data_IF_935867808130
#
_entry.id   IF_935867808130
#
_cell.length_a   1.000
_cell.length_b   1.000
_cell.length_c   1.000
_cell.angle_alpha   90.00
_cell.angle_beta   90.00
_cell.angle_gamma   90.00
#
_symmetry.space_group_name_H-M   'P 1'
#
loop_
_entity.id
_entity.type
_entity.pdbx_description
1 polymer ?
#
# COMPACT_ATOMS: atom_id res chain seq x y z
N UNK A 1 18.12 3.54 -35.53
CA UNK A 1 17.88 4.21 -33.93
C UNK A 1 16.46 4.13 -33.96
N UNK A 2 15.64 3.23 -33.30
CA UNK A 2 14.37 2.88 -33.13
C UNK A 2 13.64 4.02 -32.12
N UNK A 3 13.13 4.18 -32.05
CA UNK A 3 12.14 5.43 -31.43
C UNK A 3 11.73 4.64 -30.14
N UNK A 4 11.37 5.36 -28.66
CA UNK A 4 11.15 4.63 -27.89
C UNK A 4 9.73 4.39 -27.76
N UNK A 5 8.99 2.84 -26.62
CA UNK A 5 7.78 2.31 -27.17
C UNK A 5 7.04 3.15 -26.29
N UNK A 6 5.41 3.52 -27.21
CA UNK A 6 4.09 4.07 -26.59
C UNK A 6 3.43 3.06 -25.57
N UNK A 7 3.91 4.55 -24.03
CA UNK A 7 3.09 3.72 -22.87
C UNK A 7 1.87 3.69 -23.27
N UNK A 8 0.99 2.92 -22.77
CA UNK A 8 -0.73 2.60 -22.38
C UNK A 8 -0.86 3.17 -21.48
N UNK A 9 -2.11 4.27 -21.04
CA UNK A 9 -2.62 4.74 -20.09
C UNK A 9 -2.97 3.52 -19.58
N UNK A 10 -3.36 3.34 -18.19
CA UNK A 10 -4.07 2.27 -17.77
C UNK A 10 -5.32 3.58 -17.00
N UNK A 11 -6.39 3.12 -17.04
CA UNK A 11 -7.97 4.00 -16.44
C UNK A 11 -9.18 2.91 -15.41
N UNK A 12 -9.50 3.50 -14.80
CA UNK A 12 -9.83 3.05 -13.84
C UNK A 12 -11.07 3.63 -13.32
N UNK A 13 -12.34 3.53 -13.44
CA UNK A 13 -13.44 4.10 -12.81
C UNK A 13 -14.39 3.52 -12.01
N UNK A 14 -15.15 4.32 -11.08
CA UNK A 14 -16.06 3.50 -10.05
C UNK A 14 -17.34 4.50 -9.98
N UNK A 15 -18.46 3.77 -9.30
CA UNK A 15 -19.73 4.85 -9.34
C UNK A 15 -20.24 4.47 -7.76
N UNK A 16 -21.11 5.13 -7.53
CA UNK A 16 -22.12 5.64 -6.34
C UNK A 16 -22.80 6.51 -6.26
N UNK A 17 -24.18 6.26 -6.20
CA UNK A 17 -25.45 7.03 -6.66
C UNK A 17 -26.51 7.27 -5.87
N UNK A 18 -26.58 7.57 -4.55
CA UNK A 18 -27.83 8.35 -3.65
C UNK A 18 -28.81 9.72 -4.26
N UNK A 19 -29.90 8.99 -4.56
CA UNK A 19 -30.87 9.84 -5.27
C UNK A 19 -32.14 10.25 -4.16
N UNK A 20 -32.08 11.48 -3.56
CA UNK A 20 -32.76 11.91 -2.69
C UNK A 20 -33.78 12.03 -3.67
N UNK A 21 -35.81 11.52 -2.50
CA UNK A 21 -36.86 11.53 -3.41
C UNK A 21 -37.49 12.28 -3.71
N UNK A 22 -38.61 12.64 -4.49
CA UNK A 22 -40.29 12.04 -3.92
C UNK A 22 -40.31 11.46 -5.45
N UNK A 23 -41.28 10.47 -5.33
CA UNK A 23 -42.59 10.13 -5.73
C UNK A 23 -42.54 9.25 -7.15
N UNK A 24 -41.86 8.07 -7.32
CA UNK A 24 -42.61 7.22 -7.92
C UNK A 24 -41.85 5.55 -8.02
N UNK A 25 -42.66 4.79 -7.86
CA UNK A 25 -42.49 3.37 -7.97
C UNK A 25 -41.41 2.82 -9.02
N UNK A 26 -40.26 3.32 -8.88
CA UNK A 26 -39.15 2.50 -9.67
C UNK A 26 -37.98 1.96 -8.93
N UNK A 27 -38.00 0.93 -8.38
CA UNK A 27 -36.59 0.09 -7.71
C UNK A 27 -35.43 0.65 -8.33
N UNK A 28 -35.04 1.69 -7.84
CA UNK A 28 -33.51 2.13 -7.81
C UNK A 28 -32.46 1.02 -7.33
N UNK A 29 -32.28 0.10 -7.97
CA UNK A 29 -31.14 -0.85 -7.65
C UNK A 29 -30.02 0.06 -7.84
N UNK A 30 -29.51 -0.11 -6.78
CA UNK A 30 -27.48 0.48 -6.35
C UNK A 30 -27.03 -1.06 -7.10
N UNK A 31 -26.38 -0.32 -8.17
CA UNK A 31 -25.76 -0.81 -9.05
C UNK A 31 -23.85 -1.35 -8.09
N UNK A 32 -23.69 -2.21 -7.25
CA UNK A 32 -22.49 -2.31 -6.49
C UNK A 32 -21.93 -3.28 -7.59
N UNK A 33 -21.07 -2.49 -8.36
CA UNK A 33 -20.42 -3.23 -9.51
C UNK A 33 -18.81 -2.47 -9.74
N UNK A 34 -17.74 -3.38 -9.87
CA UNK A 34 -16.72 -2.69 -11.03
C UNK A 34 -16.84 -2.82 -11.71
N UNK A 35 -16.70 -1.41 -13.06
CA UNK A 35 -16.84 -1.46 -14.47
C UNK A 35 -15.45 -0.91 -15.29
N UNK A 36 -14.88 -1.99 -15.53
CA UNK A 36 -14.00 -1.88 -16.54
C UNK A 36 -14.07 -2.42 -18.07
N UNK A 37 -13.46 -0.86 -18.56
CA UNK A 37 -13.23 -0.67 -19.96
C UNK A 37 -12.00 -0.57 -20.88
N UNK A 38 -11.66 -2.14 -21.18
CA UNK A 38 -10.12 -1.87 -22.34
C UNK A 38 -10.55 -3.52 -22.79
N UNK A 39 -9.82 -3.36 -24.25
CA UNK A 39 -9.62 -4.43 -25.09
C UNK A 39 -8.59 -5.71 -24.26
N UNK A 40 -7.64 -5.80 -23.37
CA UNK A 40 -6.57 -6.45 -23.07
C UNK A 40 -6.19 -6.59 -21.42
N UNK A 41 -7.18 -5.87 -20.83
CA UNK A 41 -6.82 -6.00 -19.14
C UNK A 41 -7.90 -6.80 -18.63
N UNK A 42 -7.93 -7.38 -17.92
CA UNK A 42 -8.78 -8.54 -16.88
C UNK A 42 -8.56 -8.15 -15.21
N UNK A 43 -9.83 -8.17 -14.54
CA UNK A 43 -9.67 -7.63 -13.03
C UNK A 43 -9.42 -9.56 -12.30
N UNK A 44 -8.73 -9.18 -11.55
CA UNK A 44 -7.81 -10.41 -11.19
C UNK A 44 -8.94 -10.69 -9.74
N UNK A 45 -9.19 -9.59 -9.07
CA UNK A 45 -10.20 -9.67 -7.82
C UNK A 45 -11.28 -8.52 -7.84
N UNK A 46 -12.29 -8.72 -7.45
CA UNK A 46 -13.31 -7.87 -7.14
C UNK A 46 -14.27 -8.55 -6.13
N UNK A 47 -14.25 -7.95 -5.01
CA UNK A 47 -15.06 -8.70 -3.78
C UNK A 47 -16.95 -8.23 -4.19
N UNK A 48 -17.05 -7.32 -5.28
CA UNK A 48 -18.51 -6.74 -5.98
C UNK A 48 -18.52 -7.52 -6.83
N UNK A 49 -20.22 -7.74 -7.53
CA UNK A 49 -20.59 -8.36 -8.47
C UNK A 49 -19.50 -7.61 -9.69
N UNK A 50 -18.65 -8.55 -10.59
CA UNK A 50 -18.17 -7.60 -11.22
C UNK A 50 -18.17 -7.64 -12.87
N UNK A 51 -18.93 -6.56 -13.20
CA UNK A 51 -19.86 -6.51 -14.71
C UNK A 51 -18.29 -6.13 -15.61
N UNK A 52 -17.97 -6.59 -16.58
CA UNK A 52 -16.60 -6.43 -17.10
C UNK A 52 -17.21 -5.63 -18.80
N UNK A 53 -17.32 -4.27 -19.05
CA UNK A 53 -17.26 -4.09 -20.38
C UNK A 53 -16.77 -3.46 -21.18
N UNK A 54 -16.27 -4.62 -22.36
CA UNK A 54 -15.67 -4.64 -23.48
C UNK A 54 -16.05 -3.77 -24.85
N UNK A 55 -15.60 -2.63 -24.62
CA UNK A 55 -15.87 -1.76 -25.55
C UNK A 55 -15.03 -1.96 -27.13
N UNK A 56 -14.69 -2.12 -28.16
CA UNK A 56 -13.24 -2.07 -29.11
C UNK A 56 -13.48 -0.54 -29.56
N UNK A 57 -14.30 0.50 -29.47
CA UNK A 57 -14.17 1.81 -29.75
C UNK A 57 -13.96 2.95 -29.21
N UNK A 58 -13.68 3.31 -27.98
CA UNK A 58 -13.48 4.12 -26.94
C UNK A 58 -11.91 4.71 -27.11
N UNK A 59 -11.88 5.62 -28.19
CA UNK A 59 -10.26 6.48 -27.73
C UNK A 59 -10.72 7.53 -27.43
N UNK A 60 -9.69 8.63 -26.75
CA UNK A 60 -9.37 9.15 -25.79
C UNK A 60 -10.05 9.48 -25.08
N UNK A 61 -10.05 11.04 -24.36
CA UNK A 61 -10.46 10.78 -22.95
C UNK A 61 -11.99 11.65 -23.63
N UNK A 62 -12.78 12.11 -24.42
CA UNK A 62 -13.93 12.90 -24.63
C UNK A 62 -14.82 11.80 -25.13
N UNK A 63 -14.39 10.58 -26.15
CA UNK A 63 -14.90 9.06 -26.42
C UNK A 63 -15.23 8.80 -24.84
N UNK A 64 -14.67 8.66 -24.22
CA UNK A 64 -14.70 8.08 -23.03
C UNK A 64 -15.44 8.40 -22.33
N UNK A 65 -15.62 9.61 -22.40
CA UNK A 65 -16.61 10.78 -21.41
C UNK A 65 -18.03 10.29 -22.08
N UNK A 66 -18.19 10.34 -23.60
CA UNK A 66 -18.93 10.28 -24.26
C UNK A 66 -19.62 8.89 -24.07
N UNK A 67 -19.05 7.57 -24.02
CA UNK A 67 -19.45 6.51 -23.67
C UNK A 67 -20.15 6.05 -22.43
N UNK A 68 -19.35 6.64 -21.32
CA UNK A 68 -19.97 6.46 -19.99
C UNK A 68 -21.24 7.22 -19.67
N UNK A 69 -21.31 8.79 -20.19
CA UNK A 69 -21.99 9.45 -20.13
C UNK A 69 -23.46 9.11 -20.74
N UNK A 70 -23.38 8.05 -22.04
CA UNK A 70 -24.49 7.61 -22.58
C UNK A 70 -25.15 6.32 -22.24
N UNK A 71 -24.15 5.44 -20.58
CA UNK A 71 -25.06 4.62 -20.57
C UNK A 71 -24.98 4.80 -18.97
N UNK A 72 -24.02 5.33 -18.23
CA UNK A 72 -24.60 5.91 -16.55
C UNK A 72 -24.76 7.24 -16.12
N UNK A 73 -25.19 8.41 -17.71
CA UNK A 73 -25.80 9.26 -16.77
C UNK A 73 -25.61 10.38 -15.96
N UNK A 74 -24.08 10.08 -15.28
CA UNK A 74 -23.27 11.20 -14.65
C UNK A 74 -21.86 10.64 -14.33
N UNK A 75 -20.92 11.10 -14.22
CA UNK A 75 -19.57 11.11 -13.83
C UNK A 75 -19.26 11.51 -12.92
N UNK A 76 -18.75 11.19 -11.73
CA UNK A 76 -18.55 11.31 -10.35
C UNK A 76 -17.06 11.92 -9.90
N UNK A 77 -15.98 11.34 -10.54
CA UNK A 77 -14.63 11.30 -11.03
C UNK A 77 -14.30 11.17 -11.99
N UNK A 78 -13.14 11.87 -12.93
CA UNK A 78 -12.28 11.41 -13.96
C UNK A 78 -11.23 12.49 -14.17
N UNK A 79 -10.02 11.12 -14.18
CA UNK A 79 -8.59 11.54 -13.78
C UNK A 79 -7.88 11.24 -15.27
N UNK A 80 -7.13 11.62 -15.75
CA UNK A 80 -6.06 11.02 -16.47
C UNK A 80 -4.58 11.39 -16.08
N UNK A 81 -4.14 9.44 -15.67
CA UNK A 81 -2.67 9.36 -15.00
C UNK A 81 -2.01 8.97 -15.99
N UNK A 82 -0.79 8.92 -16.05
CA UNK A 82 0.82 8.98 -17.36
C UNK A 82 1.16 7.44 -16.83
N UNK A 83 1.24 7.21 -15.12
CA UNK A 83 1.18 5.74 -14.87
C UNK A 83 0.99 6.22 -13.49
N UNK A 84 0.62 4.78 -12.96
CA UNK A 84 0.32 4.06 -11.20
C UNK A 84 0.63 2.68 -11.33
N UNK A 85 1.14 2.48 -10.23
CA UNK A 85 1.21 1.21 -9.72
C UNK A 85 -0.08 0.73 -8.79
N UNK A 86 -0.48 1.76 -8.13
CA UNK A 86 -1.57 1.87 -7.38
C UNK A 86 -2.40 3.26 -7.32
N UNK A 87 -3.83 2.99 -7.57
CA UNK A 87 -4.61 4.20 -7.97
C UNK A 87 -6.03 3.96 -6.58
N UNK A 88 -5.85 5.04 -5.53
CA UNK A 88 -6.63 5.44 -4.31
C UNK A 88 -8.10 5.92 -5.32
N UNK A 89 -9.18 5.25 -4.49
CA UNK A 89 -10.83 6.09 -4.88
C UNK A 89 -11.53 6.28 -4.00
N UNK A 90 -11.73 7.19 -3.41
CA UNK A 90 -12.42 7.78 -2.40
C UNK A 90 -13.55 7.48 -3.12
N UNK A 91 -14.92 6.54 -2.63
CA UNK A 91 -16.39 6.61 -3.30
C UNK A 91 -17.29 7.55 -2.35
N UNK A 92 -18.05 8.40 -2.74
CA UNK A 92 -18.88 9.34 -1.75
C UNK A 92 -19.45 10.31 -2.64
N UNK A 93 -20.33 11.58 -2.13
CA UNK A 93 -20.31 12.73 -2.69
C UNK A 93 -19.69 13.35 -2.12
N UNK A 94 -18.69 14.31 -3.16
CA UNK A 94 -18.01 15.47 -1.91
C UNK A 94 -19.10 16.38 -2.51
N UNK A 95 -19.64 17.14 -1.30
CA UNK A 95 -20.66 18.34 -0.92
C UNK A 95 -20.15 19.84 -2.38
N UNK A 96 -18.71 19.63 -1.81
CA UNK A 96 -18.08 20.88 -2.49
C UNK A 96 -17.65 20.61 -3.97
N UNK A 97 -17.94 19.48 -4.12
CA UNK A 97 -17.67 19.33 -5.71
C UNK A 97 -18.61 20.16 -6.93
N UNK A 98 -18.25 20.40 -8.04
CA UNK A 98 -19.06 20.80 -9.15
C UNK A 98 -20.19 19.78 -9.35
N UNK A 99 -21.73 20.06 -9.69
CA UNK A 99 -22.80 19.05 -10.23
C UNK A 99 -22.22 18.39 -11.50
N UNK A 100 -20.87 18.79 -12.08
CA UNK A 100 -20.76 18.44 -13.68
C UNK A 100 -18.96 18.17 -13.49
N UNK A 101 -18.81 16.88 -14.07
CA UNK A 101 -17.23 16.84 -14.10
C UNK A 101 -16.86 17.59 -15.97
N UNK A 102 -16.58 18.80 -15.57
CA UNK A 102 -15.94 19.66 -16.84
C UNK A 102 -14.44 19.57 -17.41
N UNK A 103 -14.31 18.47 -18.23
CA UNK A 103 -12.65 18.02 -18.30
C UNK A 103 -11.98 19.10 -19.33
N UNK A 104 -12.60 20.73 -19.14
CA UNK A 104 -12.57 21.70 -20.14
C UNK A 104 -11.51 22.38 -19.12
N UNK A 105 -11.72 22.12 -17.93
CA UNK A 105 -11.65 23.26 -16.61
C UNK A 105 -9.59 22.41 -16.22
N UNK A 106 -9.38 23.49 -16.76
CA UNK A 106 -7.52 22.93 -16.34
C UNK A 106 -7.99 22.90 -14.47
N UNK A 107 -8.29 22.42 -13.85
CA UNK A 107 -7.82 22.57 -12.55
C UNK A 107 -6.82 22.17 -12.34
N UNK A 108 -5.74 22.90 -11.24
CA UNK A 108 -4.83 22.89 -10.86
C UNK A 108 -4.14 22.33 -9.06
N UNK A 109 -5.83 21.54 -8.90
CA UNK A 109 -5.70 21.04 -7.44
C UNK A 109 -5.84 19.43 -7.93
N UNK A 110 -5.32 19.06 -6.65
CA UNK A 110 -5.36 17.87 -6.30
C UNK A 110 -6.48 17.29 -6.17
N UNK A 111 -7.09 15.86 -7.03
CA UNK A 111 -8.36 15.56 -6.63
C UNK A 111 -8.33 15.03 -5.70
N UNK A 112 -9.32 14.79 -4.18
CA UNK A 112 -9.51 14.81 -3.10
C UNK A 112 -10.02 13.44 -2.88
N UNK A 113 -10.51 12.88 -4.04
CA UNK A 113 -11.39 11.85 -3.93
C UNK A 113 -10.39 10.58 -5.09
N UNK A 114 -9.40 10.96 -5.42
CA UNK A 114 -8.31 10.21 -6.68
C UNK A 114 -7.02 10.26 -6.78
N UNK A 115 -6.23 9.54 -5.90
CA UNK A 115 -5.01 9.47 -5.82
C UNK A 115 -4.68 8.24 -6.72
N UNK A 116 -2.97 8.47 -7.47
CA UNK A 116 -2.18 7.48 -8.22
C UNK A 116 -0.65 7.73 -7.24
N UNK A 117 -0.37 6.89 -7.34
CA UNK A 117 0.93 6.12 -6.94
C UNK A 117 1.57 6.27 -7.93
N UNK A 118 2.67 6.35 -7.80
CA UNK A 118 4.20 5.23 -8.84
C UNK A 118 5.00 5.01 -7.41
N UNK A 119 5.21 3.52 -7.58
CA UNK A 119 6.29 2.62 -6.76
C UNK A 119 8.09 2.95 -7.35
N UNK A 120 8.74 2.95 -6.73
CA UNK A 120 10.25 3.27 -7.05
C UNK A 120 10.81 2.26 -6.74
N UNK A 121 11.50 1.36 -6.88
CA UNK A 121 12.39 0.92 -6.67
C UNK A 121 13.38 0.98 -5.67
N UNK A 122 13.82 1.35 -4.63
CA UNK A 122 15.22 2.08 -3.89
C UNK A 122 16.19 0.73 -3.38
N UNK A 123 17.45 1.28 -3.88
CA UNK A 123 18.21 0.12 -3.41
C UNK A 123 18.54 0.13 -1.72
N UNK A 124 18.84 -1.21 -1.53
CA UNK A 124 19.06 -1.24 0.07
C UNK A 124 20.48 -1.69 0.11
N UNK A 125 20.91 -1.59 1.11
CA UNK A 125 22.51 -1.89 1.69
C UNK A 125 21.83 -2.50 3.28
N UNK A 126 22.64 -3.60 2.74
CA UNK A 126 22.77 -4.49 4.15
C UNK A 126 22.72 -6.14 4.03
N UNK A 127 22.56 -6.96 5.05
CA UNK A 127 22.55 -8.27 4.74
C UNK A 127 21.21 -8.95 4.91
N UNK A 128 21.36 -10.48 4.95
CA UNK A 128 19.95 -11.02 5.54
C UNK A 128 20.58 -12.55 5.50
N UNK A 129 20.47 -13.26 6.36
CA UNK A 129 21.05 -14.41 6.68
C UNK A 129 19.70 -15.86 6.99
N UNK A 130 18.93 -15.51 5.60
CA UNK A 130 17.38 -16.63 5.88
C UNK A 130 17.40 -17.72 6.18
N UNK A 131 18.85 -18.36 6.23
CA UNK A 131 18.90 -19.61 7.03
C UNK A 131 19.23 -19.41 8.34
N UNK A 132 18.96 -18.49 8.75
CA UNK A 132 18.89 -18.26 11.00
C UNK A 132 16.86 -18.41 10.91
N UNK A 133 16.37 -17.70 10.02
CA UNK A 133 14.66 -17.47 10.08
C UNK A 133 13.99 -18.31 10.41
N UNK A 134 12.97 -18.02 11.42
CA UNK A 134 12.49 -18.73 12.49
C UNK A 134 13.41 -20.26 13.30
N UNK A 135 14.72 -20.16 13.06
CA UNK A 135 15.68 -21.12 14.24
C UNK A 135 15.78 -20.64 15.48
N UNK A 136 15.71 -19.39 15.39
CA UNK A 136 15.50 -18.89 17.10
C UNK A 136 14.01 -18.35 17.56
N UNK A 137 14.21 -18.26 19.14
CA UNK A 137 13.18 -18.19 19.76
C UNK A 137 12.47 -16.68 19.61
N UNK A 138 13.25 -15.61 19.00
CA UNK A 138 12.33 -14.43 18.49
C UNK A 138 13.72 -14.12 17.03
N UNK A 139 13.02 -13.77 15.82
CA UNK A 139 13.67 -13.11 14.43
C UNK A 139 13.76 -11.46 14.93
N UNK A 140 15.38 -11.22 14.58
CA UNK A 140 15.49 -9.69 15.03
C UNK A 140 16.33 -9.05 13.25
N UNK A 141 15.15 -8.13 13.10
CA UNK A 141 15.03 -7.30 11.92
C UNK A 141 15.42 -6.03 12.59
N UNK A 142 16.44 -5.30 11.22
CA UNK A 142 17.31 -4.07 12.04
C UNK A 142 16.94 -3.35 10.58
N UNK A 143 16.34 -1.98 10.68
CA UNK A 143 15.87 -0.98 9.16
C UNK A 143 16.23 -0.07 9.87
N UNK A 144 16.84 1.00 8.82
CA UNK A 144 17.60 2.24 9.08
C UNK A 144 17.77 3.20 7.81
N UNK A 145 16.80 3.81 8.63
CA UNK A 145 17.16 5.52 7.52
C UNK A 145 18.07 6.34 7.43
N UNK A 146 18.72 6.86 7.00
CA UNK A 146 20.16 7.62 6.70
C UNK A 146 19.97 8.63 6.50
N UNK A 147 19.09 9.16 5.52
CA UNK A 147 18.74 10.69 4.73
C UNK A 147 18.75 11.95 6.07
N UNK A 148 19.72 12.26 5.87
CA UNK A 148 19.56 13.88 6.80
C UNK A 148 18.23 15.15 6.01
N UNK A 149 17.88 14.83 5.05
CA UNK A 149 17.18 15.69 4.87
C UNK A 149 16.19 15.95 5.19
N UNK A 150 15.71 17.42 5.16
CA UNK A 150 14.55 18.13 5.86
C UNK A 150 13.17 17.19 4.81
N UNK A 151 13.61 17.32 3.71
CA UNK A 151 12.42 17.04 2.69
C UNK A 151 11.98 15.30 3.26
N UNK A 152 12.28 14.82 4.28
CA UNK A 152 11.86 13.20 4.14
C UNK A 152 11.46 13.56 6.02
N UNK A 153 11.37 14.67 7.00
CA UNK A 153 10.79 15.19 8.02
C UNK A 153 9.51 14.91 7.68
N UNK A 154 8.98 13.77 8.87
CA UNK A 154 6.91 13.62 8.99
C UNK A 154 7.02 12.63 8.35
N UNK A 155 7.72 11.98 7.36
CA UNK A 155 7.12 11.05 6.41
C UNK A 155 6.89 9.81 6.78
N UNK A 156 5.88 9.36 6.70
CA UNK A 156 5.47 7.78 6.55
C UNK A 156 6.25 6.71 5.95
N UNK A 157 6.88 5.83 6.99
CA UNK A 157 7.24 4.47 6.54
C UNK A 157 6.67 3.54 6.95
N UNK A 158 5.98 2.84 6.06
CA UNK A 158 5.04 1.73 6.14
C UNK A 158 6.47 0.36 6.10
N UNK A 159 6.25 -0.43 7.08
CA UNK A 159 6.60 -1.91 7.12
C UNK A 159 6.16 -2.85 6.81
N UNK A 160 5.90 -3.88 5.95
CA UNK A 160 4.59 -4.72 5.47
C UNK A 160 5.37 -6.06 6.26
N UNK A 161 5.21 -6.69 7.23
CA UNK A 161 5.18 -8.31 7.47
C UNK A 161 4.39 -9.16 6.77
N UNK A 162 4.99 -10.09 5.67
CA UNK A 162 4.54 -10.47 4.99
C UNK A 162 4.96 -11.75 4.85
N UNK A 163 4.07 -13.20 4.67
CA UNK A 163 4.62 -14.68 4.38
C UNK A 163 5.70 -14.66 3.12
N UNK A 164 6.43 -15.61 3.60
CA UNK A 164 7.37 -15.94 2.11
C UNK A 164 6.20 -16.63 0.88
N UNK A 165 6.04 -15.88 -0.18
CA UNK A 165 5.40 -16.47 -1.10
C UNK A 165 4.69 -17.08 -1.72
N UNK A 166 5.24 -18.41 -1.04
CA UNK A 166 5.03 -19.76 -1.19
C UNK A 166 3.71 -20.69 0.26
N UNK A 167 3.69 -19.73 1.04
CA UNK A 167 3.24 -19.64 3.05
C UNK A 167 1.55 -18.72 2.25
N UNK A 168 0.30 -18.96 3.00
CA UNK A 168 -0.73 -18.13 3.04
C UNK A 168 -0.54 -17.45 4.85
N UNK A 169 0.44 -17.93 5.46
CA UNK A 169 0.46 -17.27 6.63
C UNK A 169 1.93 -18.08 7.38
N UNK A 170 2.29 -17.11 8.40
CA UNK A 170 3.92 -17.35 9.24
C UNK A 170 3.11 -16.75 10.85
N UNK A 171 3.45 -17.67 11.37
CA UNK A 171 3.51 -17.24 13.11
C UNK A 171 4.94 -17.44 13.53
N UNK A 172 5.21 -16.50 14.32
CA UNK A 172 6.59 -16.68 15.32
C UNK A 172 6.55 -14.71 16.12
N UNK A 173 7.98 -14.96 16.61
CA UNK A 173 8.32 -13.88 17.58
C UNK A 173 9.13 -13.07 16.96
N UNK A 174 9.11 -11.94 16.86
CA UNK A 174 9.79 -10.92 16.33
C UNK A 174 10.16 -9.61 16.81
N UNK A 175 11.36 -9.31 16.35
CA UNK A 175 12.02 -7.81 16.90
C UNK A 175 11.96 -6.81 15.55
N UNK A 176 11.52 -5.68 15.25
CA UNK A 176 11.80 -5.19 14.59
C UNK A 176 12.93 -3.80 15.97
N UNK A 177 13.72 -3.13 14.48
CA UNK A 177 14.73 -2.51 15.44
C UNK A 177 14.52 -1.28 14.38
N UNK A 178 13.75 -0.14 14.68
CA UNK A 178 13.08 0.83 13.82
C UNK A 178 14.20 2.08 13.69
N UNK A 179 15.37 2.48 13.01
CA UNK A 179 15.93 3.83 13.24
C UNK A 179 15.97 4.47 11.93
N UNK A 180 15.99 6.11 12.40
CA UNK A 180 15.88 6.84 11.31
C UNK A 180 16.58 8.11 11.96
N UNK A 181 17.79 8.78 11.02
CA UNK A 181 18.30 9.78 11.00
C UNK A 181 17.25 11.37 11.26
N UNK A 182 16.41 11.20 10.82
CA UNK A 182 15.09 12.07 10.48
C UNK A 182 14.64 11.66 11.30
N UNK A 183 13.46 12.63 11.75
CA UNK A 183 11.70 12.56 12.55
C UNK A 183 10.88 11.94 10.92
N UNK A 184 10.68 10.44 11.49
CA UNK A 184 9.47 9.30 10.51
C UNK A 184 8.12 9.28 11.66
N UNK A 185 7.20 9.14 10.85
CA UNK A 185 6.24 8.14 11.31
C UNK A 185 6.26 6.78 11.32
N UNK A 186 6.41 5.67 11.86
CA UNK A 186 6.59 4.26 11.56
C UNK A 186 5.09 4.07 11.35
N UNK A 187 4.51 3.14 10.48
CA UNK A 187 3.48 2.53 9.95
C UNK A 187 3.40 1.25 10.16
N UNK A 188 3.07 -0.24 10.85
CA UNK A 188 3.32 -1.65 11.04
C UNK A 188 1.96 -1.53 10.31
N UNK A 189 2.12 -2.80 9.02
CA UNK A 189 1.15 -3.68 9.00
C UNK A 189 1.42 -5.10 8.56
N UNK A 190 0.28 -6.13 8.80
CA UNK A 190 0.30 -7.47 8.17
C UNK A 190 -0.32 -8.27 7.42
N UNK A 191 -0.60 -9.05 6.80
CA UNK A 191 -0.91 -9.70 5.97
C UNK A 191 -0.65 -11.29 6.17
N UNK A 192 -1.56 -12.33 7.11
CA UNK A 192 -1.08 -13.38 7.29
C UNK A 192 0.20 -13.77 8.03
N UNK A 193 0.66 -12.41 9.19
CA UNK A 193 1.82 -12.83 10.45
C UNK A 193 1.12 -12.99 11.83
N UNK A 194 1.17 -13.76 12.66
CA UNK A 194 0.80 -14.07 13.25
C UNK A 194 1.95 -14.13 14.82
N UNK A 195 1.61 -13.84 15.81
CA UNK A 195 2.15 -13.71 17.12
C UNK A 195 2.99 -12.65 17.70
N UNK A 196 4.27 -12.60 18.33
CA UNK A 196 4.47 -11.63 19.45
C UNK A 196 5.28 -10.75 18.20
N UNK A 197 5.10 -9.20 17.99
CA UNK A 197 6.04 -8.47 17.66
C UNK A 197 6.65 -7.39 18.92
N UNK A 198 7.63 -7.20 18.75
CA UNK A 198 8.48 -6.49 19.79
C UNK A 198 9.03 -5.35 18.90
N UNK A 199 8.78 -4.08 19.14
CA UNK A 199 9.28 -2.85 18.43
C UNK A 199 10.51 -2.19 19.27
N UNK A 200 11.21 -1.76 18.63
CA UNK A 200 12.47 -1.18 19.51
C UNK A 200 12.74 0.16 18.50
N UNK A 201 12.24 1.31 18.69
CA UNK A 201 12.52 2.70 17.85
C UNK A 201 12.29 4.08 18.56
N UNK A 202 13.07 5.23 18.45
CA UNK A 202 13.53 6.20 19.04
C UNK A 202 11.76 7.04 18.13
N UNK A 203 11.09 6.55 17.20
CA UNK A 203 10.16 7.45 16.88
C UNK A 203 8.56 6.83 17.12
N UNK A 204 7.51 7.72 16.68
CA UNK A 204 6.15 7.42 16.70
C UNK A 204 5.74 5.72 16.09
N UNK A 205 4.98 4.78 16.81
CA UNK A 205 4.63 3.68 15.94
C UNK A 205 3.25 4.08 15.95
N UNK A 206 2.46 3.85 14.31
CA UNK A 206 1.32 3.50 14.11
C UNK A 206 0.84 2.17 13.47
N UNK A 207 -0.09 1.51 14.55
CA UNK A 207 -0.57 0.24 14.21
C UNK A 207 -1.52 0.24 13.08
N UNK A 208 -1.12 0.04 11.92
CA UNK A 208 -2.42 0.81 10.58
C UNK A 208 -3.23 -0.48 10.05
N UNK A 209 -2.80 -1.66 10.16
CA UNK A 209 -3.26 -2.90 9.65
C UNK A 209 -2.84 -4.08 10.05
N UNK A 210 -2.86 -4.60 11.44
CA UNK A 210 -2.37 -5.60 12.04
C UNK A 210 -3.55 -6.16 12.64
N UNK A 211 -3.26 -7.20 12.18
CA UNK A 211 -4.21 -8.80 12.38
C UNK A 211 -4.62 -8.69 14.37
N UNK A 212 -5.51 -8.88 14.65
CA UNK A 212 -5.84 -9.36 16.18
C UNK A 212 -4.88 -10.29 16.31
N UNK A 213 -4.55 -11.25 16.28
CA UNK A 213 -3.48 -12.26 16.07
C UNK A 213 -1.95 -11.86 16.30
N UNK A 214 -1.90 -10.68 16.24
CA UNK A 214 -0.60 -10.13 16.84
C UNK A 214 -0.42 -9.14 17.66
N UNK A 215 0.19 -10.13 18.37
CA UNK A 215 0.69 -8.91 19.86
C UNK A 215 2.02 -7.70 19.82
N UNK A 216 1.67 -6.42 19.68
CA UNK A 216 2.17 -5.67 19.35
C UNK A 216 2.73 -4.88 21.10
N UNK A 217 4.51 -4.90 21.22
CA UNK A 217 4.72 -4.26 22.45
C UNK A 217 6.07 -3.43 21.54
N UNK A 218 5.62 -2.03 21.97
CA UNK A 218 6.42 -0.91 21.33
C UNK A 218 7.45 -0.39 22.09
N UNK A 219 8.70 -0.33 22.82
CA UNK A 219 9.78 0.23 23.38
C UNK A 219 10.36 1.10 22.90
N UNK A 220 10.07 2.77 23.05
CA UNK A 220 10.91 3.91 22.79
C UNK A 220 12.28 3.78 23.65
N UNK A 221 13.24 3.96 22.92
CA UNK A 221 14.64 3.77 22.98
C UNK A 221 15.61 4.42 22.31
N UNK A 222 16.50 4.81 22.99
CA UNK A 222 17.82 5.78 22.06
C UNK A 222 18.65 4.60 21.31
N UNK A 223 18.65 4.47 20.14
CA UNK A 223 18.97 3.73 19.50
C UNK A 223 20.53 3.80 18.95
N UNK A 224 21.59 3.18 19.37
CA UNK A 224 23.60 3.56 18.83
C UNK A 224 23.20 3.91 17.21
N UNK A 225 24.06 4.97 17.46
CA UNK A 225 24.30 5.92 16.34
C UNK A 225 25.18 5.12 15.22
N UNK A 226 26.00 4.30 15.67
CA UNK A 226 27.03 3.38 15.10
C UNK A 226 26.47 1.80 14.66
N UNK A 227 26.91 1.61 13.15
CA UNK A 227 26.48 0.50 12.96
C UNK A 227 26.77 -0.76 13.63
N UNK A 228 28.20 -0.94 14.14
CA UNK A 228 28.95 -2.09 15.57
C UNK A 228 27.96 -1.71 16.63
N UNK A 229 27.56 -0.70 17.31
CA UNK A 229 27.20 -0.65 17.99
C UNK A 229 25.54 -0.91 18.35
N UNK A 230 24.85 -0.50 16.88
CA UNK A 230 23.54 -1.02 16.52
C UNK A 230 23.28 -2.23 16.46
N UNK A 231 24.02 -2.94 15.85
CA UNK A 231 24.29 -4.87 15.65
C UNK A 231 24.23 -5.17 16.98
N UNK A 232 25.51 -4.78 17.81
CA UNK A 232 25.88 -5.30 19.34
C UNK A 232 24.68 -5.03 20.29
N UNK A 233 23.76 -4.01 20.09
CA UNK A 233 22.31 -3.41 20.65
C UNK A 233 21.29 -4.83 20.36
N UNK A 234 21.16 -5.16 19.10
CA UNK A 234 20.33 -6.15 18.49
C UNK A 234 20.50 -7.70 18.84
N UNK A 235 21.96 -8.01 18.94
CA UNK A 235 22.26 -9.23 19.81
C UNK A 235 21.42 -9.55 20.49
N UNK A 236 21.33 -8.56 21.64
CA UNK A 236 20.51 -8.76 23.16
C UNK A 236 19.17 -9.34 22.78
N UNK A 237 18.69 -9.16 21.60
CA UNK A 237 17.25 -9.54 21.41
C UNK A 237 17.00 -10.95 20.37
N UNK A 238 18.63 -11.39 19.95
CA UNK A 238 18.33 -12.95 19.36
C UNK A 238 19.33 -13.74 19.83
N UNK A 239 19.05 -14.71 19.96
CA UNK A 239 20.04 -16.12 20.07
C UNK A 239 21.36 -15.84 18.73
N UNK A 240 22.08 -14.93 18.67
CA UNK A 240 22.37 -14.77 17.48
C UNK A 240 22.97 -13.29 16.94
N UNK A 241 23.65 -12.90 15.36
CA UNK A 241 23.33 -12.21 14.29
C UNK A 241 21.80 -11.90 14.48
N UNK A 242 21.40 -10.42 14.04
CA UNK A 242 20.06 -10.39 13.21
C UNK A 242 19.67 -10.72 11.79
N UNK A 243 18.47 -11.77 11.88
CA UNK A 243 18.45 -12.14 10.53
C UNK A 243 18.98 -11.21 9.42
N UNK A 244 18.12 -9.96 9.70
CA UNK A 244 18.66 -8.92 9.01
C UNK A 244 19.24 -7.51 9.32
N UNK A 245 19.56 -6.69 8.63
CA UNK A 245 19.90 -5.98 8.57
C UNK A 245 19.91 -4.67 7.64
N UNK A 246 18.70 -3.87 6.89
CA UNK A 246 18.43 -3.18 5.71
C UNK A 246 18.90 -1.84 6.01
N UNK A 247 19.28 -1.10 5.29
CA UNK A 247 19.86 0.15 5.40
C UNK A 247 19.38 1.30 4.09
N UNK A 248 19.08 1.94 3.93
CA UNK A 248 18.86 2.97 3.03
C UNK A 248 18.34 4.88 3.30
N UNK A 249 19.13 5.24 2.00
CA UNK A 249 19.02 6.83 2.09
C UNK A 249 17.54 7.05 2.59
N UNK A 250 16.15 6.84 1.60
CA UNK A 250 14.62 7.08 2.22
C UNK A 250 13.79 5.95 1.52
N UNK A 251 13.08 5.71 2.00
CA UNK A 251 11.90 4.92 1.37
C UNK A 251 10.78 5.40 2.28
N UNK A 252 9.82 4.88 1.41
CA UNK A 252 8.12 4.86 2.49
C UNK A 252 7.57 3.33 2.22
N UNK A 253 8.15 2.71 2.08
CA UNK A 253 7.00 1.41 2.06
C UNK A 253 8.56 0.25 2.06
N UNK A 254 8.32 -0.90 3.02
CA UNK A 254 9.23 -2.29 3.18
C UNK A 254 8.37 -3.32 3.49
N UNK A 255 8.87 -3.95 2.52
CA UNK A 255 8.22 -5.46 2.77
C UNK A 255 9.00 -6.15 2.72
N UNK A 256 8.71 -7.03 4.48
CA UNK A 256 9.72 -8.01 5.32
C UNK A 256 9.16 -9.11 4.97
N UNK A 257 9.55 -10.25 4.21
CA UNK A 257 8.90 -11.91 4.11
C UNK A 257 9.56 -12.65 4.97
N UNK A 258 8.47 -13.15 6.09
CA UNK A 258 8.85 -13.96 7.07
C UNK A 258 8.96 -15.30 6.59
N UNK A 259 10.18 -15.88 6.95
CA UNK A 259 10.19 -17.64 6.74
C UNK A 259 10.27 -18.21 8.34
N UNK A 260 8.76 -18.23 8.80
CA UNK A 260 8.51 -18.49 10.19
C UNK A 260 8.33 -19.59 9.90
N UNK A 261 8.03 -20.28 11.50
CA UNK A 261 7.89 -21.72 11.48
C UNK A 261 6.40 -22.25 11.18
N UNK A 262 6.51 -23.40 10.78
CA UNK A 262 5.22 -23.52 10.69
C UNK A 262 3.94 -23.72 11.79
N UNK A 263 3.05 -22.55 11.32
CA UNK A 263 1.97 -22.75 12.14
C UNK A 263 1.07 -23.82 12.57
N UNK A 264 1.25 -24.55 13.68
CA UNK A 264 0.25 -25.75 14.06
C UNK A 264 -0.86 -25.61 13.47
N UNK A 265 -1.03 -26.87 12.32
CA UNK A 265 -2.61 -27.61 11.35
C UNK A 265 -3.51 -27.04 12.79
N UNK A 266 -4.13 -26.54 13.31
CA UNK A 266 -5.21 -27.01 13.99
C UNK A 266 -5.84 -28.96 14.18
N UNK A 267 -5.56 -29.55 14.60
CA UNK A 267 -6.03 -30.56 14.67
C UNK A 267 -7.65 -30.92 14.79
#
# INVERSE_FOLDING_TARGET
MPGPPERHAHRVLTHGRQLSQPRDHHRARLIDACRLVTKRSQVVRCDLSPYTVRSQRVRGREGLLKFVMSRLQAVTSLSAVGAADTIDLTVGIDLDAPDTCDTKVKSRRPSTGLVAHVSRPVPLLGCYHGHLAGLGHRDVYVVEVTTESQSFWNSRVTVNLLPMPDRKSTAGNLTLILKSAVPVTWELASDGFSGDLLVLTERPVKETRLGSDVAVETRFTRLPGSFTALMLFAVKYSHGPPVAYVRAAAFNELDIRLNGGAALAEV
#
